data_IF_190426599217
#
_entry.id   IF_190426599217
#
_cell.length_a   1.000
_cell.length_b   1.000
_cell.length_c   1.000
_cell.angle_alpha   90.00
_cell.angle_beta   90.00
_cell.angle_gamma   90.00
#
_symmetry.space_group_name_H-M   'P 1'
#
loop_
_entity.id
_entity.type
_entity.pdbx_description
1 polymer ?
#
# COMPACT_ATOMS: atom_id res chain seq x y z
N UNK A 1 -0.10 -4.50 -18.11
CA UNK A 1 1.19 -3.54 -18.98
C UNK A 1 2.15 -5.12 -18.88
N UNK A 2 2.65 -4.40 -17.37
CA UNK A 2 4.12 -5.10 -17.22
C UNK A 2 4.38 -6.53 -16.74
N UNK A 3 2.98 -6.86 -15.85
CA UNK A 3 3.06 -8.55 -16.06
C UNK A 3 3.07 -9.01 -17.11
N UNK A 4 2.51 -8.33 -18.47
CA UNK A 4 1.93 -9.03 -19.34
C UNK A 4 3.17 -9.14 -20.88
N UNK A 5 3.85 -7.91 -20.42
CA UNK A 5 5.05 -7.83 -21.16
C UNK A 5 6.53 -8.48 -20.78
N UNK A 6 6.16 -9.13 -19.62
CA UNK A 6 7.26 -9.90 -18.91
C UNK A 6 6.59 -11.22 -19.75
N UNK A 7 5.84 -11.60 -20.25
CA UNK A 7 5.28 -12.67 -20.69
C UNK A 7 3.92 -13.50 -20.11
N UNK A 8 3.65 -12.98 -18.29
CA UNK A 8 2.53 -13.49 -18.14
C UNK A 8 1.34 -13.55 -19.12
N UNK A 9 0.22 -14.02 -18.63
CA UNK A 9 -1.11 -14.43 -19.11
C UNK A 9 -1.87 -13.68 -18.08
N UNK A 10 -2.14 -12.35 -18.33
CA UNK A 10 -3.03 -11.71 -17.36
C UNK A 10 -4.75 -11.54 -17.11
N UNK A 11 -5.03 -12.33 -16.43
CA UNK A 11 -6.51 -12.15 -16.29
C UNK A 11 -6.60 -11.28 -14.49
N UNK A 12 -7.95 -10.46 -14.85
CA UNK A 12 -8.17 -9.58 -13.75
C UNK A 12 -9.49 -10.07 -12.85
N UNK A 13 -9.64 -9.75 -11.68
CA UNK A 13 -10.79 -9.81 -11.10
C UNK A 13 -11.31 -8.41 -10.76
N UNK A 14 -11.98 -7.74 -11.24
CA UNK A 14 -12.65 -5.98 -10.62
C UNK A 14 -13.71 -5.92 -10.24
N UNK A 15 -14.17 -4.72 -10.02
CA UNK A 15 -15.67 -4.45 -9.94
C UNK A 15 -15.43 -3.18 -11.20
N UNK A 16 -17.14 -3.23 -11.57
CA UNK A 16 -17.21 -3.00 -12.77
C UNK A 16 -16.85 -1.06 -12.91
N UNK A 17 -16.83 -0.85 -13.51
CA UNK A 17 -15.89 0.18 -13.98
C UNK A 17 -14.21 0.72 -13.67
N UNK A 18 -13.78 0.05 -13.16
CA UNK A 18 -12.49 -0.15 -12.79
C UNK A 18 -11.76 0.26 -14.08
N UNK A 19 -10.41 0.81 -13.51
CA UNK A 19 -9.89 1.72 -15.12
C UNK A 19 -9.10 0.38 -15.62
N UNK A 20 -9.19 -0.53 -15.15
CA UNK A 20 -8.02 -2.01 -15.71
C UNK A 20 -9.08 -2.59 -16.93
N UNK A 21 -10.60 -2.58 -17.03
CA UNK A 21 -11.45 -2.30 -18.17
C UNK A 21 -11.46 -2.06 -19.16
N UNK A 22 -10.88 -1.14 -19.63
CA UNK A 22 -10.62 0.43 -20.79
C UNK A 22 -9.14 -0.60 -21.38
N UNK A 23 -8.27 -1.08 -20.63
CA UNK A 23 -6.87 -1.50 -20.92
C UNK A 23 -6.77 -2.66 -22.00
N UNK A 24 -5.82 -3.02 -22.71
CA UNK A 24 -6.15 -4.02 -23.29
C UNK A 24 -4.95 -4.88 -22.79
N UNK A 25 -4.38 -4.72 -22.18
CA UNK A 25 -3.15 -5.66 -21.08
C UNK A 25 -3.54 -6.35 -20.05
N UNK A 26 -4.53 -7.25 -20.68
CA UNK A 26 -5.42 -8.24 -19.92
C UNK A 26 -6.21 -9.22 -20.83
N UNK A 27 -6.12 -10.44 -20.16
CA UNK A 27 -7.18 -11.57 -21.63
C UNK A 27 -8.46 -11.47 -20.72
N UNK A 28 -8.80 -11.34 -20.12
CA UNK A 28 -10.45 -11.67 -19.49
C UNK A 28 -10.52 -10.84 -18.04
N UNK A 29 -11.59 -10.55 -17.89
CA UNK A 29 -12.16 -9.57 -17.05
C UNK A 29 -13.29 -10.41 -16.13
N UNK A 30 -13.20 -10.81 -14.78
CA UNK A 30 -14.00 -11.30 -14.07
C UNK A 30 -14.85 -10.25 -12.89
N UNK A 31 -15.99 -10.35 -12.55
CA UNK A 31 -16.94 -9.58 -12.36
C UNK A 31 -16.25 -9.59 -10.59
N UNK A 32 -16.11 -8.32 -9.72
CA UNK A 32 -15.76 -8.58 -8.62
C UNK A 32 -17.25 -7.86 -7.69
N UNK A 33 -17.51 -8.12 -6.68
CA UNK A 33 -19.04 -8.17 -6.52
C UNK A 33 -18.81 -7.77 -4.32
N UNK A 34 -18.58 -6.51 -4.13
CA UNK A 34 -18.59 -6.20 -2.80
C UNK A 34 -19.26 -6.90 -1.84
N UNK A 35 -20.46 -7.28 -2.14
CA UNK A 35 -21.08 -7.98 -0.74
C UNK A 35 -20.69 -9.60 -0.88
N UNK A 36 -20.12 -10.07 -2.26
CA UNK A 36 -19.55 -11.13 -1.86
C UNK A 36 -18.04 -11.70 -2.46
N UNK A 37 -17.60 -11.03 -1.68
CA UNK A 37 -15.62 -10.25 -2.55
C UNK A 37 -15.56 -11.89 -2.51
N UNK A 38 -15.37 -12.80 -1.46
CA UNK A 38 -14.57 -14.14 -1.33
C UNK A 38 -15.36 -15.12 -2.17
N UNK A 39 -16.31 -14.91 -2.48
CA UNK A 39 -16.98 -15.97 -3.64
C UNK A 39 -16.70 -15.37 -4.93
N UNK A 40 -16.38 -13.91 -5.32
CA UNK A 40 -16.18 -13.26 -6.37
C UNK A 40 -14.93 -13.78 -6.52
N UNK A 41 -14.01 -13.83 -5.99
CA UNK A 41 -12.20 -14.17 -5.57
C UNK A 41 -12.25 -15.27 -6.48
N UNK A 42 -12.84 -16.46 -5.41
CA UNK A 42 -13.35 -18.16 -5.76
C UNK A 42 -13.68 -18.10 -7.24
N UNK A 43 -14.40 -17.82 -7.62
CA UNK A 43 -15.13 -17.80 -9.06
C UNK A 43 -13.59 -17.78 -10.04
N UNK A 44 -13.42 -16.42 -9.68
CA UNK A 44 -12.18 -15.73 -10.93
C UNK A 44 -11.18 -16.84 -11.17
N UNK A 45 -10.95 -17.22 -9.54
CA UNK A 45 -9.76 -18.33 -9.27
C UNK A 45 -10.08 -19.98 -10.62
N UNK A 46 -11.09 -20.06 -9.73
CA UNK A 46 -11.89 -21.57 -10.48
C UNK A 46 -12.14 -21.20 -12.26
N UNK A 47 -12.32 -19.97 -12.53
CA UNK A 47 -12.33 -19.98 -14.11
C UNK A 47 -11.19 -19.43 -15.10
N UNK A 48 -10.37 -18.88 -14.13
CA UNK A 48 -8.90 -18.34 -14.91
C UNK A 48 -8.15 -19.68 -14.74
N UNK A 49 -8.08 -20.36 -13.60
CA UNK A 49 -6.90 -21.65 -12.67
C UNK A 49 -5.55 -21.02 -13.19
N UNK A 50 -5.43 -19.97 -12.57
CA UNK A 50 -4.21 -19.09 -12.66
C UNK A 50 -2.97 -20.10 -11.53
N UNK A 51 -1.46 -19.56 -12.10
CA UNK A 51 -0.20 -19.88 -11.32
C UNK A 51 -0.16 -19.20 -10.40
N UNK A 52 -1.00 -18.08 -10.37
CA UNK A 52 0.07 -17.03 -9.26
C UNK A 52 -1.08 -15.46 -9.34
N UNK A 53 -1.68 -15.14 -7.85
CA UNK A 53 -2.14 -14.18 -7.55
C UNK A 53 -1.75 -12.74 -7.14
N UNK A 54 -1.58 -11.75 -7.45
CA UNK A 54 -1.00 -11.00 -7.50
C UNK A 54 -2.23 -9.65 -7.22
N UNK A 55 -2.22 -9.12 -5.81
CA UNK A 55 -2.62 -8.26 -4.98
C UNK A 55 -2.14 -6.56 -5.24
N UNK A 56 -3.48 -6.12 -5.36
CA UNK A 56 -3.04 -4.64 -5.99
C UNK A 56 -3.28 -4.05 -4.97
N UNK A 57 -4.15 -4.42 -3.85
CA UNK A 57 -4.40 -3.46 -2.58
C UNK A 57 -4.88 -4.05 -1.44
N UNK A 58 -4.74 -3.43 -0.20
CA UNK A 58 -4.86 -4.21 1.44
C UNK A 58 -5.86 -4.91 1.50
N UNK A 59 -7.18 -4.71 0.79
CA UNK A 59 -8.31 -5.46 0.84
C UNK A 59 -8.18 -6.73 0.03
N UNK A 60 -7.52 -6.47 -1.05
CA UNK A 60 -7.18 -8.05 -1.70
C UNK A 60 -6.59 -9.00 -1.18
N UNK A 61 -5.40 -8.19 -0.17
CA UNK A 61 -4.52 -8.94 0.23
C UNK A 61 -5.34 -9.83 0.83
N UNK A 62 -6.03 -9.30 2.25
CA UNK A 62 -6.88 -9.22 3.30
C UNK A 62 -7.83 -10.77 2.85
N UNK A 63 -8.51 -10.24 1.86
CA UNK A 63 -9.51 -11.07 1.48
C UNK A 63 -8.58 -12.99 0.35
N UNK A 64 -7.91 -12.31 0.31
CA UNK A 64 -7.26 -13.76 -0.11
C UNK A 64 -6.67 -14.60 1.25
N UNK A 65 -5.87 -14.15 2.07
CA UNK A 65 -5.84 -14.50 3.32
C UNK A 65 -7.23 -14.98 4.29
N UNK A 66 -8.08 -14.51 4.16
CA UNK A 66 -9.54 -15.29 4.35
C UNK A 66 -10.19 -16.18 3.90
N UNK A 67 -9.35 -16.20 2.33
CA UNK A 67 -9.91 -17.34 1.35
C UNK A 67 -9.10 -18.71 1.54
N UNK A 68 -7.74 -18.35 1.83
CA UNK A 68 -7.29 -18.91 2.61
C UNK A 68 -7.81 -19.46 3.37
N UNK A 69 -7.70 -18.90 4.59
CA UNK A 69 -8.62 -19.79 6.11
C UNK A 69 -9.72 -20.74 5.67
N UNK A 70 -10.70 -20.17 4.57
CA UNK A 70 -11.82 -20.58 4.26
C UNK A 70 -11.49 -21.89 3.38
N UNK A 71 -10.62 -22.40 2.83
CA UNK A 71 -10.27 -23.32 1.78
C UNK A 71 -9.39 -24.32 2.64
N UNK A 72 -8.75 -24.15 3.57
CA UNK A 72 -8.51 -24.92 4.57
C UNK A 72 -9.18 -25.65 5.71
N UNK A 73 -10.37 -25.12 6.31
CA UNK A 73 -11.92 -25.44 6.82
C UNK A 73 -12.14 -26.47 5.89
N UNK A 74 -12.36 -26.46 4.42
CA UNK A 74 -12.63 -27.28 3.76
C UNK A 74 -11.86 -28.97 3.23
N UNK A 75 -10.83 -29.05 3.92
CA UNK A 75 -10.06 -30.03 3.69
C UNK A 75 -9.40 -29.67 2.32
N UNK A 76 -9.04 -31.53 1.99
CA UNK A 76 -9.03 -31.56 0.61
C UNK A 76 -9.33 -31.23 -0.46
N UNK A 77 -10.85 -30.57 -0.66
CA UNK A 77 -11.52 -30.11 -1.54
C UNK A 77 -11.03 -28.80 -1.69
N UNK A 78 -10.43 -28.12 -0.65
CA UNK A 78 -9.83 -26.50 -0.77
C UNK A 78 -8.57 -26.59 -1.03
N UNK A 79 -7.87 -27.52 -1.27
CA UNK A 79 -6.36 -27.58 -1.48
C UNK A 79 -5.46 -27.30 -2.55
N UNK A 80 -6.34 -27.10 -3.62
CA UNK A 80 -6.13 -26.40 -4.37
C UNK A 80 -5.70 -24.78 -4.37
N UNK A 81 -7.00 -23.98 -3.86
CA UNK A 81 -7.27 -22.72 -3.75
C UNK A 81 -6.12 -22.75 -2.39
N UNK A 82 -5.77 -22.99 -1.24
CA UNK A 82 -4.98 -22.46 -0.35
C UNK A 82 -3.31 -22.62 -0.94
N UNK A 83 -3.62 -23.90 -1.43
CA UNK A 83 -1.43 -23.76 -2.16
C UNK A 83 -1.19 -22.90 -2.85
N UNK A 84 -2.60 -22.44 -4.04
CA UNK A 84 -2.07 -21.43 -4.79
C UNK A 84 -1.73 -19.90 -3.65
N UNK A 85 -2.42 -19.68 -2.71
CA UNK A 85 -2.70 -18.34 -1.86
C UNK A 85 -1.15 -18.37 -1.59
N UNK A 86 -0.90 -19.44 -0.35
CA UNK A 86 0.48 -20.01 -0.22
C UNK A 86 1.75 -19.82 -1.44
N UNK A 87 1.42 -20.51 -2.45
CA UNK A 87 2.55 -19.98 -3.46
C UNK A 87 2.80 -18.62 -3.58
N UNK A 88 1.54 -18.04 -3.98
CA UNK A 88 1.61 -16.95 -4.25
C UNK A 88 2.05 -15.50 -3.51
N UNK A 89 1.43 -15.97 -2.20
CA UNK A 89 1.80 -14.98 -1.27
C UNK A 89 3.43 -15.53 -0.15
N UNK A 90 3.25 -16.56 0.19
CA UNK A 90 4.41 -16.89 0.63
C UNK A 90 3.81 -17.78 1.82
N UNK A 91 4.97 -18.10 2.94
CA UNK A 91 4.27 -18.74 4.33
C UNK A 91 3.09 -18.26 4.51
N UNK A 92 2.18 -18.99 5.27
CA UNK A 92 0.97 -18.67 5.90
C UNK A 92 1.12 -17.60 7.60
N UNK A 93 1.91 -18.42 7.77
CA UNK A 93 2.50 -17.90 9.32
C UNK A 93 2.84 -16.48 9.09
N UNK A 94 3.12 -15.68 8.09
CA UNK A 94 3.35 -14.24 8.10
C UNK A 94 2.39 -13.57 7.75
N UNK A 95 0.77 -14.35 7.33
CA UNK A 95 -0.44 -13.45 7.15
C UNK A 95 -1.13 -13.07 8.44
N UNK A 96 -0.97 -13.40 9.51
CA UNK A 96 -1.11 -12.25 10.94
C UNK A 96 -0.27 -11.13 10.98
N UNK A 97 0.80 -11.31 10.52
CA UNK A 97 1.87 -10.50 11.03
C UNK A 97 1.86 -9.69 9.98
N UNK A 98 1.99 -9.26 8.59
CA UNK A 98 2.44 -8.75 7.61
C UNK A 98 0.75 -7.19 7.88
N UNK A 99 -0.27 -7.43 8.87
CA UNK A 99 -1.40 -6.75 9.08
C UNK A 99 -0.93 -5.82 10.72
N UNK A 100 -0.11 -6.51 11.14
CA UNK A 100 0.14 -6.47 12.73
C UNK A 100 1.28 -5.76 13.03
N UNK A 101 1.41 -4.15 13.24
CA UNK A 101 2.29 -3.52 12.98
C UNK A 101 3.20 -3.44 14.26
N UNK A 102 3.05 -4.01 15.71
CA UNK A 102 3.80 -3.93 16.75
C UNK A 102 4.33 -5.47 16.24
N UNK A 103 3.58 -6.70 16.14
CA UNK A 103 4.45 -7.67 16.27
C UNK A 103 5.53 -7.81 14.86
N UNK A 104 4.76 -6.78 13.28
CA UNK A 104 5.74 -6.95 12.50
C UNK A 104 7.34 -6.17 13.04
N UNK A 105 7.07 -5.20 13.59
CA UNK A 105 8.33 -4.31 14.08
C UNK A 105 9.03 -4.94 15.04
N UNK A 106 8.31 -5.75 15.44
CA UNK A 106 9.19 -6.60 16.70
C UNK A 106 10.25 -7.72 16.23
N UNK A 107 9.38 -8.37 15.34
CA UNK A 107 10.11 -9.19 14.46
C UNK A 107 11.03 -8.74 13.36
N UNK A 108 10.79 -7.29 12.51
CA UNK A 108 12.10 -7.23 12.25
C UNK A 108 13.56 -6.31 12.87
N UNK A 109 12.74 -6.11 14.61
CA UNK A 109 14.28 -5.80 15.29
C UNK A 109 14.48 -7.10 16.05
N UNK A 110 14.05 -8.47 15.89
CA UNK A 110 14.44 -9.94 16.28
C UNK A 110 15.72 -9.80 15.37
N UNK A 111 15.55 -9.13 14.01
CA UNK A 111 16.38 -9.78 12.86
C UNK A 111 17.58 -8.96 12.56
N UNK A 112 17.36 -7.83 13.63
CA UNK A 112 18.52 -7.08 13.63
C UNK A 112 18.68 -5.99 12.43
N UNK A 113 16.53 -5.71 11.89
CA UNK A 113 16.67 -4.45 11.43
C UNK A 113 16.34 -3.63 12.16
N UNK A 114 16.84 -2.35 11.53
CA UNK A 114 16.62 -0.81 12.42
C UNK A 114 15.30 -0.43 12.19
N UNK A 115 14.66 -0.29 13.21
CA UNK A 115 13.12 0.08 13.42
C UNK A 115 12.76 1.44 14.46
N UNK A 116 11.89 2.31 14.12
CA UNK A 116 11.57 3.22 15.16
C UNK A 116 11.03 2.27 16.91
N UNK A 117 11.10 2.93 17.88
CA UNK A 117 10.81 2.01 19.27
C UNK A 117 8.87 2.34 18.45
N UNK A 118 8.63 1.35 19.02
CA UNK A 118 6.35 0.97 18.53
C UNK A 118 6.37 0.27 19.64
N UNK A 119 5.09 0.59 19.98
CA UNK A 119 4.30 0.00 21.55
C UNK A 119 2.96 -0.12 20.95
N UNK A 120 2.07 -1.27 21.56
CA UNK A 120 0.42 -1.24 21.89
C UNK A 120 0.33 -0.09 22.42
N UNK A 121 -1.10 0.75 22.68
CA UNK A 121 -1.57 1.46 23.01
C UNK A 121 -3.23 1.65 23.66
N UNK A 122 -3.37 0.01 24.73
CA UNK A 122 -4.66 -0.02 24.95
C UNK A 122 -5.55 1.17 25.34
N UNK A 123 -4.79 1.50 26.55
CA UNK A 123 -5.27 2.71 27.44
C UNK A 123 -4.84 3.93 27.43
N UNK A 124 -5.03 5.21 28.57
CA UNK A 124 -4.53 6.29 28.75
C UNK A 124 -2.52 6.26 29.50
N UNK A 125 -2.50 5.00 30.41
CA UNK A 125 -1.90 5.16 30.93
C UNK A 125 -0.33 4.14 30.56
N UNK A 126 -0.38 3.53 29.62
CA UNK A 126 0.24 2.86 28.16
C UNK A 126 0.87 4.51 27.83
N UNK A 127 -0.34 4.82 27.58
CA UNK A 127 0.01 6.16 26.58
C UNK A 127 1.08 7.06 27.25
N UNK A 128 0.61 7.67 28.18
CA UNK A 128 1.58 8.48 29.31
C UNK A 128 2.89 7.32 29.59
N UNK A 129 2.95 6.44 30.01
CA UNK A 129 4.07 5.70 30.00
C UNK A 129 5.33 5.60 29.05
N UNK A 130 4.51 5.31 27.76
CA UNK A 130 5.32 5.22 26.54
C UNK A 130 5.89 6.47 26.31
N UNK A 131 4.75 7.61 26.38
CA UNK A 131 6.01 9.41 26.66
C UNK A 131 6.60 9.72 27.40
N UNK A 132 6.28 8.81 28.60
CA UNK A 132 7.70 9.26 29.29
C UNK A 132 8.53 8.46 28.62
N UNK A 133 8.89 7.40 28.42
CA UNK A 133 10.08 6.49 28.33
C UNK A 133 10.55 6.99 26.74
N UNK A 134 9.85 7.13 25.60
CA UNK A 134 10.38 8.18 24.67
C UNK A 134 10.25 9.44 24.13
N UNK A 135 9.48 9.90 24.38
CA UNK A 135 9.46 11.73 24.50
C UNK A 135 8.59 11.99 23.36
N UNK A 136 8.76 12.88 22.82
CA UNK A 136 7.64 13.57 21.56
C UNK A 136 8.87 14.62 20.97
N UNK A 137 8.20 14.73 19.81
CA UNK A 137 7.38 14.16 19.35
C UNK A 137 6.79 12.81 18.85
N UNK A 138 5.87 11.94 18.68
CA UNK A 138 5.87 10.67 18.57
C UNK A 138 4.22 10.63 17.36
N UNK A 139 4.88 9.83 16.47
CA UNK A 139 3.12 9.05 15.85
C UNK A 139 2.69 8.24 16.19
N UNK A 140 1.01 8.48 16.36
CA UNK A 140 -0.11 7.60 16.64
C UNK A 140 -0.62 6.84 15.42
N UNK A 141 -0.98 5.73 15.41
CA UNK A 141 -1.10 5.10 14.33
C UNK A 141 -1.98 4.03 14.52
N UNK A 142 -3.38 4.08 14.17
CA UNK A 142 -4.68 3.15 14.35
C UNK A 142 -4.64 1.80 13.35
N UNK A 143 -4.25 0.84 13.65
CA UNK A 143 -4.84 -0.69 12.72
C UNK A 143 -5.75 -0.76 11.51
N UNK A 144 -5.00 -0.95 10.56
CA UNK A 144 -6.04 -1.54 9.44
C UNK A 144 -6.80 0.14 8.62
N UNK A 145 -6.17 0.96 8.97
CA UNK A 145 -6.14 2.39 7.99
C UNK A 145 -5.03 1.91 7.22
N UNK A 146 -5.76 2.45 5.86
CA UNK A 146 -4.89 3.08 4.54
C UNK A 146 -4.87 4.22 4.21
N UNK A 147 -3.75 4.73 3.34
CA UNK A 147 -3.87 5.99 2.85
C UNK A 147 -3.54 7.23 3.88
N UNK A 148 -2.84 7.00 4.85
CA UNK A 148 -2.91 7.48 5.64
C UNK A 148 -3.54 8.54 6.55
N UNK A 149 -4.52 7.96 6.84
CA UNK A 149 -6.08 8.73 7.45
C UNK A 149 -5.91 8.32 8.79
N UNK A 150 -5.59 7.15 9.31
CA UNK A 150 -5.24 6.67 10.96
C UNK A 150 -3.95 6.83 11.18
N UNK A 151 -3.03 7.97 10.80
CA UNK A 151 -1.87 8.38 11.24
C UNK A 151 -2.00 9.80 11.62
N UNK A 152 -1.39 9.76 13.14
CA UNK A 152 -1.31 11.22 13.71
C UNK A 152 0.24 11.40 14.63
N UNK A 153 0.92 12.50 14.13
CA UNK A 153 2.01 13.18 14.28
C UNK A 153 1.47 13.75 15.52
N UNK A 154 1.97 13.80 16.90
CA UNK A 154 1.73 14.63 18.13
C UNK A 154 3.27 14.71 18.65
N UNK A 155 2.69 16.47 19.20
CA UNK A 155 4.15 17.03 19.81
C UNK A 155 3.87 17.41 21.38
N UNK A 156 2.67 17.32 22.10
CA UNK A 156 2.58 17.51 23.01
C UNK A 156 1.36 16.39 23.27
N UNK A 157 1.21 16.21 24.90
CA UNK A 157 0.78 15.48 25.65
C UNK A 157 -0.67 15.45 25.54
N UNK A 158 -1.29 16.57 25.52
CA UNK A 158 -2.91 17.20 25.01
C UNK A 158 -3.16 16.67 23.49
N UNK A 159 -1.99 16.55 22.83
CA UNK A 159 -2.39 16.18 21.54
C UNK A 159 -2.23 14.62 21.32
N UNK A 160 -1.47 14.34 21.79
CA UNK A 160 -1.47 12.49 22.12
C UNK A 160 -2.71 11.53 22.54
N UNK A 161 -3.33 12.48 24.14
CA UNK A 161 -4.73 11.98 24.27
C UNK A 161 -5.70 12.31 23.42
N UNK A 162 -5.69 13.61 22.62
CA UNK A 162 -7.03 13.98 21.94
C UNK A 162 -6.94 12.64 20.68
N UNK A 163 -5.64 12.77 20.05
CA UNK A 163 -5.61 11.93 19.06
C UNK A 163 -5.76 10.29 19.21
N UNK A 164 -5.25 9.90 20.23
CA UNK A 164 -5.15 8.50 20.58
C UNK A 164 -7.18 8.07 21.27
N UNK A 165 -7.42 8.80 21.63
CA UNK A 165 -9.07 8.99 21.79
C UNK A 165 -9.90 9.03 20.03
N UNK A 166 -9.42 9.44 18.84
CA UNK A 166 -9.55 10.15 17.81
C UNK A 166 -9.93 8.88 17.18
N UNK A 167 -8.20 8.05 16.91
CA UNK A 167 -7.88 7.29 16.28
C UNK A 167 -8.70 5.42 17.16
N UNK A 168 -8.90 5.47 18.12
CA UNK A 168 -9.40 4.45 18.69
C UNK A 168 -10.84 4.40 18.73
N UNK A 169 -11.53 5.23 18.35
CA UNK A 169 -12.95 5.58 17.80
C UNK A 169 -13.22 4.61 16.59
N UNK A 170 -15.01 3.46 17.04
CA UNK A 170 -15.00 3.42 15.87
C UNK A 170 -15.13 4.20 14.63
N UNK A 171 -14.95 3.35 13.07
CA UNK A 171 -15.02 4.56 12.50
C UNK A 171 -16.55 4.75 12.73
N UNK A 172 -16.67 6.23 11.73
CA UNK A 172 -18.29 6.77 11.72
C UNK A 172 -19.09 5.63 10.74
N UNK A 173 -20.60 5.81 11.01
CA UNK A 173 -21.10 5.11 9.87
C UNK A 173 -21.23 5.51 8.96
N UNK A 174 -21.51 7.03 8.52
CA UNK A 174 -21.24 8.36 7.81
C UNK A 174 -20.11 7.67 6.73
N UNK A 175 -18.97 7.46 7.52
CA UNK A 175 -18.00 7.18 6.27
C UNK A 175 -17.92 6.04 5.55
N UNK A 176 -18.11 4.90 6.94
CA UNK A 176 -18.39 3.49 6.04
C UNK A 176 -19.28 3.42 4.91
N UNK A 177 -20.49 3.74 5.34
CA UNK A 177 -21.89 4.46 4.07
C UNK A 177 -21.04 4.84 3.11
N UNK A 178 -20.51 6.15 3.02
CA UNK A 178 -20.11 7.01 1.98
C UNK A 178 -18.59 6.14 1.23
N UNK A 179 -17.96 5.38 2.00
CA UNK A 179 -16.98 4.32 1.50
C UNK A 179 -17.48 3.02 0.61
N UNK A 180 -18.27 2.55 1.14
CA UNK A 180 -19.63 1.65 0.23
C UNK A 180 -20.15 2.03 -0.65
N UNK A 181 -20.42 3.62 -1.25
CA UNK A 181 -21.13 4.07 -2.08
C UNK A 181 -20.39 4.35 -2.74
N UNK A 182 -19.30 5.29 -3.20
CA UNK A 182 -18.33 6.26 -3.68
C UNK A 182 -17.24 4.99 -4.37
N UNK A 183 -16.28 4.21 -3.22
CA UNK A 183 -15.89 3.45 -3.36
C UNK A 183 -15.68 1.83 -3.30
N UNK A 184 -17.25 1.50 -3.01
CA UNK A 184 -17.93 0.48 -3.31
C UNK A 184 -17.30 -1.10 -2.52
N UNK A 185 -16.39 0.07 -1.04
CA UNK A 185 -15.81 -0.92 -0.27
C UNK A 185 -16.77 -0.84 0.86
N UNK A 186 -17.13 -1.95 1.05
CA UNK A 186 -17.98 -2.39 2.64
C UNK A 186 -17.40 -2.60 3.90
N UNK A 187 -16.11 -2.59 3.49
CA UNK A 187 -15.19 -2.99 4.75
C UNK A 187 -15.61 -2.31 6.47
N UNK A 188 -15.98 -1.39 6.26
CA UNK A 188 -16.31 -0.33 7.29
C UNK A 188 -17.71 -0.28 7.85
N UNK A 189 -18.38 -1.02 7.00
CA UNK A 189 -19.88 -1.02 7.47
C UNK A 189 -19.71 -2.07 8.86
N UNK A 190 -19.18 -3.13 9.29
CA UNK A 190 -19.70 -4.02 9.93
C UNK A 190 -18.60 -3.19 11.13
N UNK A 191 -17.72 -3.07 11.63
CA UNK A 191 -16.54 -2.63 12.30
C UNK A 191 -17.45 -1.47 12.77
N UNK A 192 -18.51 -0.35 12.06
CA UNK A 192 -18.79 1.04 12.45
C UNK A 192 -20.50 0.39 12.93
N UNK A 193 -20.73 -0.76 12.34
CA UNK A 193 -22.38 -0.68 13.78
C UNK A 193 -21.45 -1.94 14.67
N UNK A 194 -20.85 -2.90 14.40
CA UNK A 194 -20.21 -3.59 15.92
C UNK A 194 -19.31 -2.27 17.17
N UNK A 195 -18.95 -1.12 16.32
CA UNK A 195 -18.63 -0.07 17.09
C UNK A 195 -16.96 -0.96 17.75
N UNK A 196 -16.75 -1.95 16.92
CA UNK A 196 -15.29 -1.92 17.33
C UNK A 196 -14.28 -1.26 17.41
N UNK A 197 -13.54 -0.72 18.56
CA UNK A 197 -12.55 0.31 18.91
C UNK A 197 -11.05 -0.47 18.01
N UNK A 198 -10.26 0.86 17.77
CA UNK A 198 -9.28 0.57 16.70
C UNK A 198 -7.99 0.07 17.85
N UNK A 199 -7.07 -1.10 17.35
CA UNK A 199 -5.99 -1.00 17.95
C UNK A 199 -5.27 0.17 17.63
N UNK A 200 -4.42 1.39 18.67
CA UNK A 200 -3.60 2.07 18.32
C UNK A 200 -1.97 2.14 19.03
N UNK A 201 -1.46 2.22 17.80
CA UNK A 201 0.31 1.92 18.07
C UNK A 201 1.04 3.20 18.29
N UNK A 202 1.47 3.71 19.20
CA UNK A 202 2.50 4.53 19.12
C UNK A 202 4.17 4.49 18.85
N UNK A 203 4.86 5.16 17.74
CA UNK A 203 5.89 4.97 16.96
C UNK A 203 6.48 6.31 17.76
N UNK A 204 8.08 6.24 17.95
CA UNK A 204 8.94 6.85 17.77
C UNK A 204 8.91 8.03 16.35
N UNK A 205 8.88 8.99 16.46
CA UNK A 205 8.76 9.92 15.54
C UNK A 205 10.76 10.45 15.27
N UNK A 206 10.53 9.43 13.82
CA UNK A 206 11.87 9.68 13.39
C UNK A 206 11.98 11.14 12.62
N UNK A 207 12.86 11.78 12.18
CA UNK A 207 13.61 13.25 11.89
C UNK A 207 14.01 12.42 10.51
N UNK A 208 13.30 13.05 9.08
CA UNK A 208 13.62 12.64 8.26
C UNK A 208 12.89 12.38 7.07
N UNK A 209 13.07 11.83 5.69
CA UNK A 209 12.82 12.00 4.59
C UNK A 209 12.29 10.08 4.39
N UNK A 210 10.75 10.36 3.66
CA UNK A 210 10.23 8.58 3.56
C UNK A 210 10.69 7.86 2.59
N UNK A 211 11.11 7.35 2.62
CA UNK A 211 11.14 6.10 1.44
C UNK A 211 10.58 4.71 1.24
N UNK A 212 10.74 3.98 0.19
CA UNK A 212 9.74 3.04 0.26
C UNK A 212 10.82 1.93 -0.62
N UNK A 213 10.66 0.80 -0.89
CA UNK A 213 10.80 -0.34 -1.25
C UNK A 213 9.69 -0.97 -1.96
N UNK A 214 9.78 -1.65 -3.07
CA UNK A 214 9.25 -2.60 -3.54
C UNK A 214 10.22 -3.45 -4.16
N UNK A 215 9.51 -4.77 -3.99
CA UNK A 215 10.49 -6.14 -4.43
C UNK A 215 9.43 -7.16 -4.86
N UNK A 216 10.17 -8.01 -5.71
CA UNK A 216 9.55 -9.26 -5.96
C UNK A 216 10.30 -10.33 -5.44
N UNK A 217 9.98 -11.07 -4.80
CA UNK A 217 10.23 -12.44 -3.85
C UNK A 217 9.17 -13.30 -4.30
N UNK A 218 10.05 -14.58 -4.04
CA UNK A 218 10.02 -16.26 -4.36
C UNK A 218 10.28 -16.83 -3.48
N UNK A 219 9.45 -17.66 -2.71
CA UNK A 219 9.95 -18.54 -1.57
C UNK A 219 10.84 -17.58 -0.10
N UNK A 220 10.66 -16.75 -0.21
CA UNK A 220 11.51 -15.94 0.61
C UNK A 220 12.99 -15.22 0.30
N UNK A 221 12.89 -15.56 -1.11
CA UNK A 221 14.37 -14.93 -1.74
C UNK A 221 14.11 -13.29 -2.61
N UNK A 222 14.62 -12.51 -2.01
CA UNK A 222 14.24 -11.16 -2.37
C UNK A 222 15.24 -11.55 -4.34
N UNK A 223 14.17 -11.18 -5.73
CA UNK A 223 14.70 -11.61 -6.97
C UNK A 223 15.07 -10.34 -7.52
N UNK A 224 14.24 -9.12 -7.21
CA UNK A 224 14.55 -7.81 -7.70
C UNK A 224 13.79 -6.65 -6.68
N UNK A 225 14.64 -5.65 -7.01
CA UNK A 225 14.32 -4.44 -6.21
C UNK A 225 14.54 -2.91 -6.74
N UNK A 226 13.28 -2.17 -6.47
CA UNK A 226 13.49 -0.78 -6.40
C UNK A 226 13.41 0.06 -4.98
N UNK A 227 13.99 0.97 -4.98
CA UNK A 227 14.37 1.75 -3.51
C UNK A 227 14.37 2.97 -4.27
N UNK A 228 13.03 3.87 -3.73
CA UNK A 228 12.97 5.24 -3.58
C UNK A 228 13.23 5.86 -2.53
N UNK A 229 13.41 6.98 -3.07
CA UNK A 229 13.17 8.27 -1.71
C UNK A 229 12.12 9.17 -2.36
N UNK A 230 11.08 9.59 -0.99
CA UNK A 230 9.68 10.64 -1.29
C UNK A 230 9.90 11.79 -1.58
N UNK A 231 9.95 12.51 -2.59
CA UNK A 231 10.21 13.71 -2.86
C UNK A 231 8.36 15.16 -2.51
N UNK A 232 7.58 13.77 -3.28
CA UNK A 232 6.27 14.83 -3.28
C UNK A 232 5.17 14.13 -3.12
N UNK A 233 4.26 14.24 -2.48
CA UNK A 233 3.18 13.64 -2.16
C UNK A 233 1.74 14.48 -2.09
N UNK A 234 0.53 13.72 -2.41
CA UNK A 234 -0.50 14.45 -2.72
C UNK A 234 -1.23 15.32 -1.56
N UNK A 235 -0.65 14.85 -0.56
CA UNK A 235 -1.07 15.39 1.18
C UNK A 235 -0.16 14.74 1.58
N UNK A 236 0.44 15.41 3.20
CA UNK A 236 1.18 15.21 4.53
C UNK A 236 1.50 13.64 4.43
N UNK A 237 -0.24 13.10 4.26
CA UNK A 237 -0.04 11.30 4.29
C UNK A 237 -0.61 10.70 3.56
N UNK A 238 -0.87 10.79 2.31
CA UNK A 238 -1.14 10.98 0.77
C UNK A 238 -0.44 10.17 -0.11
N UNK A 239 -0.49 9.67 -1.30
CA UNK A 239 0.19 8.80 -2.17
C UNK A 239 1.61 9.71 -2.44
N UNK A 240 2.59 9.13 -2.82
CA UNK A 240 3.67 9.69 -3.55
C UNK A 240 3.37 10.04 -4.78
N UNK A 241 3.66 11.63 -5.10
CA UNK A 241 3.47 11.71 -6.58
C UNK A 241 5.00 12.08 -7.44
N UNK A 242 6.06 12.32 -6.84
CA UNK A 242 7.62 12.54 -6.89
C UNK A 242 7.92 11.13 -6.00
N UNK A 243 9.29 10.87 -6.87
CA UNK A 243 9.96 9.92 -6.30
C UNK A 243 11.33 9.87 -7.05
N UNK A 244 12.53 9.89 -6.16
CA UNK A 244 13.46 9.78 -6.74
C UNK A 244 14.32 8.44 -6.48
N UNK A 245 14.76 7.36 -7.50
CA UNK A 245 15.61 6.40 -7.17
C UNK A 245 16.91 6.72 -6.59
N UNK A 246 17.04 5.36 -5.70
CA UNK A 246 18.36 5.83 -4.41
C UNK A 246 18.88 4.51 -4.35
N UNK A 247 19.95 3.93 -4.30
CA UNK A 247 20.61 3.10 -3.88
C UNK A 247 20.95 2.92 -2.44
N UNK A 248 19.98 2.23 -1.59
CA UNK A 248 20.60 2.09 -0.16
C UNK A 248 20.29 0.71 0.43
N UNK A 249 21.80 0.36 0.45
CA UNK A 249 22.01 -0.80 1.34
C UNK A 249 21.30 -1.16 2.65
N UNK A 250 20.86 -0.36 3.58
CA UNK A 250 20.21 -0.73 4.66
C UNK A 250 18.93 -1.13 4.35
N UNK A 251 18.16 -0.35 3.24
CA UNK A 251 17.21 -0.43 3.00
C UNK A 251 16.86 -2.33 2.26
N UNK A 252 17.85 -2.16 1.39
CA UNK A 252 18.13 -3.80 0.47
C UNK A 252 18.51 -4.54 1.62
N UNK A 253 19.71 -4.10 2.28
CA UNK A 253 19.45 -5.61 3.76
C UNK A 253 17.88 -6.02 4.32
N UNK A 254 17.61 -4.86 4.91
CA UNK A 254 16.16 -4.96 5.85
C UNK A 254 14.90 -5.36 4.84
N UNK A 255 14.95 -5.68 3.64
CA UNK A 255 14.07 -5.97 2.90
C UNK A 255 14.22 -7.53 2.80
N UNK A 256 15.82 -7.62 2.69
CA UNK A 256 16.27 -9.49 2.65
C UNK A 256 15.97 -10.26 3.66
N UNK A 257 15.92 -9.69 4.89
CA UNK A 257 16.00 -10.03 6.36
C UNK A 257 14.34 -10.60 6.10
N UNK A 258 13.85 -9.62 6.25
CA UNK A 258 12.38 -9.48 6.06
C UNK A 258 11.42 -10.65 5.24
N UNK A 259 11.70 -10.57 4.08
CA UNK A 259 11.40 -11.50 3.25
C UNK A 259 11.77 -12.85 3.49
N UNK A 260 13.16 -13.47 3.82
CA UNK A 260 13.18 -14.38 4.66
C UNK A 260 12.66 -15.13 5.56
N UNK A 261 12.80 -13.92 6.79
CA UNK A 261 11.67 -14.49 7.90
C UNK A 261 10.50 -14.55 7.57
N UNK A 262 10.02 -13.92 6.88
CA UNK A 262 8.30 -13.87 6.74
C UNK A 262 8.41 -15.02 5.45
N UNK A 263 9.19 -15.53 4.76
CA UNK A 263 8.81 -16.51 3.83
C UNK A 263 7.85 -16.09 2.74
N UNK A 264 7.86 -14.98 2.20
CA UNK A 264 7.17 -13.95 0.96
C UNK A 264 7.29 -14.34 0.26
N UNK A 265 5.95 -14.59 -0.87
CA UNK A 265 6.40 -15.00 -2.38
C UNK A 265 5.28 -13.21 -3.11
N UNK A 266 5.74 -13.62 -4.44
CA UNK A 266 5.07 -12.48 -4.87
C UNK A 266 5.86 -11.11 -4.91
N UNK A 267 4.67 -9.87 -4.54
CA UNK A 267 5.31 -8.18 -5.03
C UNK A 267 4.81 -7.55 -3.71
N UNK A 268 5.88 -7.20 -3.00
CA UNK A 268 5.77 -6.52 -1.53
C UNK A 268 6.42 -5.19 -1.36
N UNK A 269 5.16 -4.55 -0.88
CA UNK A 269 6.49 -2.58 -0.78
C UNK A 269 6.82 -2.84 0.81
N UNK A 270 7.93 -2.30 0.96
CA UNK A 270 8.37 -1.84 2.36
C UNK A 270 8.70 -0.05 2.56
N UNK A 271 8.20 0.33 3.90
CA UNK A 271 7.98 1.76 4.02
C UNK A 271 9.08 1.88 5.03
N UNK A 272 9.65 2.71 5.01
CA UNK A 272 11.09 3.25 5.62
C UNK A 272 10.99 5.03 5.79
N UNK A 273 11.65 5.16 6.79
CA UNK A 273 12.31 7.24 7.55
C UNK A 273 13.87 6.51 6.81
N UNK A 274 13.96 7.49 6.61
CA UNK A 274 15.51 8.24 6.42
C UNK A 274 16.07 9.00 7.20
N UNK A 275 17.00 8.41 8.56
CA UNK A 275 17.16 9.89 9.24
C UNK A 275 17.82 11.05 8.38
N UNK A 276 17.86 12.17 9.21
CA UNK A 276 18.41 13.39 8.50
C UNK A 276 19.69 13.55 8.80
N UNK A 277 20.28 13.27 9.90
CA UNK A 277 21.43 13.22 10.96
C UNK A 277 22.35 12.16 10.46
N UNK A 278 21.92 11.29 10.09
CA UNK A 278 22.73 9.58 9.81
C UNK A 278 22.77 9.20 8.78
N UNK A 279 21.62 9.19 8.05
CA UNK A 279 20.96 8.68 6.83
C UNK A 279 20.70 7.07 7.37
N UNK A 280 20.59 6.75 8.31
CA UNK A 280 20.37 5.41 8.71
C UNK A 280 18.29 5.36 8.33
N UNK A 281 18.05 3.86 7.22
CA UNK A 281 16.76 3.56 6.93
C UNK A 281 16.34 2.59 8.36
N UNK A 282 15.20 3.33 8.72
CA UNK A 282 14.36 2.59 9.88
C UNK A 282 13.15 2.08 8.88
N UNK A 283 12.98 0.76 9.31
CA UNK A 283 11.70 -0.01 8.27
C UNK A 283 10.33 0.47 9.51
N UNK A 284 9.61 1.12 8.57
CA UNK A 284 8.21 1.79 9.43
C UNK A 284 7.19 0.62 9.32
N UNK A 285 6.83 -0.04 8.33
CA UNK A 285 5.84 -0.79 8.20
C UNK A 285 5.77 -1.85 6.52
N UNK A 286 4.81 -2.52 6.44
CA UNK A 286 5.18 -3.37 4.81
C UNK A 286 3.56 -3.41 4.41
N UNK A 287 3.90 -2.99 2.93
CA UNK A 287 2.15 -3.03 2.17
C UNK A 287 2.51 -4.60 1.39
N UNK A 288 1.63 -5.53 2.05
CA UNK A 288 1.46 -6.84 1.48
C UNK A 288 1.01 -6.91 0.11
N UNK A 289 1.49 -6.17 -0.79
CA UNK A 289 0.77 -6.03 -1.97
C UNK A 289 1.93 -5.36 -2.65
N UNK A 290 1.75 -5.57 -4.15
CA UNK A 290 1.58 -4.43 -5.10
C UNK A 290 1.63 -2.82 -4.76
N UNK A 291 2.85 -2.00 -5.26
CA UNK A 291 2.10 -0.60 -4.86
C UNK A 291 2.47 0.06 -6.49
N UNK A 292 2.27 1.21 -6.41
CA UNK A 292 2.17 2.10 -7.54
C UNK A 292 3.36 2.27 -8.52
N UNK A 293 4.83 1.82 -8.00
CA UNK A 293 5.69 1.67 -8.91
C UNK A 293 6.11 0.56 -9.34
N UNK A 294 5.79 -1.06 -9.77
CA UNK A 294 5.93 -1.82 -9.45
C UNK A 294 5.62 -2.46 -11.04
N UNK A 295 5.11 -1.66 -12.13
CA UNK A 295 5.66 -1.68 -13.26
C UNK A 295 6.69 -0.94 -13.98
N UNK A 296 7.71 -0.35 -13.13
CA UNK A 296 8.69 0.24 -13.67
C UNK A 296 9.77 -0.53 -13.97
N UNK A 297 10.33 -0.38 -15.22
CA UNK A 297 11.55 -1.60 -15.75
C UNK A 297 12.76 -0.21 -15.44
N UNK A 298 13.70 -0.21 -14.71
CA UNK A 298 14.88 0.53 -14.42
C UNK A 298 16.23 -0.01 -14.20
N UNK A 299 16.06 -1.42 -15.30
CA UNK A 299 17.34 -1.97 -15.15
C UNK A 299 17.53 -3.11 -14.84
N UNK A 300 18.97 -3.60 -14.92
CA UNK A 300 19.28 -5.41 -14.03
C UNK A 300 19.03 -5.38 -12.91
N UNK A 301 18.07 -6.01 -12.50
CA UNK A 301 17.58 -6.30 -10.98
C UNK A 301 16.40 -5.20 -10.32
N UNK A 302 16.04 -4.35 -11.84
CA UNK A 302 15.30 -3.58 -11.25
C UNK A 302 13.55 -3.52 -12.16
N UNK A 303 13.77 -4.48 -12.70
CA UNK A 303 12.47 -5.33 -13.59
C UNK A 303 11.73 -6.12 -12.52
N UNK A 304 10.75 -5.87 -11.92
CA UNK A 304 10.15 -6.78 -10.57
C UNK A 304 9.04 -8.02 -11.60
N UNK A 305 8.52 -7.77 -12.42
CA UNK A 305 7.72 -8.62 -13.54
C UNK A 305 8.54 -9.64 -14.01
N UNK A 306 9.57 -8.92 -14.77
CA UNK A 306 10.25 -10.19 -15.56
C UNK A 306 10.96 -11.36 -14.08
N UNK A 307 11.79 -10.46 -13.26
CA UNK A 307 12.26 -11.62 -12.07
C UNK A 307 11.10 -12.50 -11.25
N UNK A 308 9.77 -11.96 -11.46
CA UNK A 308 8.84 -12.65 -10.63
C UNK A 308 8.64 -13.76 -12.20
N UNK A 309 8.29 -13.35 -12.93
CA UNK A 309 8.19 -14.49 -14.51
C UNK A 309 9.49 -15.66 -14.36
N UNK A 310 10.50 -15.22 -14.30
CA UNK A 310 11.79 -16.24 -14.45
C UNK A 310 11.72 -17.63 -13.13
N UNK A 311 11.04 -16.65 -12.34
CA UNK A 311 11.33 -17.49 -10.67
C UNK A 311 10.17 -18.33 -10.72
N UNK A 312 8.99 -17.92 -11.76
CA UNK A 312 7.56 -18.89 -11.46
C UNK A 312 7.53 -19.75 -12.64
N UNK A 313 7.91 -19.46 -13.99
CA UNK A 313 8.13 -20.42 -15.01
C UNK A 313 9.35 -21.09 -15.10
N UNK A 314 10.88 -21.09 -14.27
CA UNK A 314 11.73 -21.18 -14.78
C UNK A 314 12.43 -21.07 -16.27
N UNK A 315 12.17 -19.79 -16.91
CA UNK A 315 12.23 -19.39 -18.05
C UNK A 315 13.12 -17.85 -18.33
N UNK A 316 14.07 -17.66 -18.72
CA UNK A 316 15.10 -16.85 -18.59
C UNK A 316 13.94 -15.50 -19.74
N UNK A 317 13.56 -14.47 -18.39
CA UNK A 317 12.18 -13.25 -18.91
C UNK A 317 13.43 -12.61 -20.32
N UNK A 318 12.80 -12.29 -21.11
CA UNK A 318 13.72 -10.92 -22.22
C UNK A 318 13.67 -10.30 -21.14
N UNK A 319 14.80 -9.31 -21.34
CA UNK A 319 15.62 -8.25 -20.32
C UNK A 319 14.73 -6.79 -21.10
N UNK A 320 13.39 -6.56 -20.01
CA UNK A 320 12.87 -5.25 -20.48
C UNK A 320 13.69 -3.79 -20.94
N UNK A 321 13.52 -3.21 -22.15
CA UNK A 321 14.42 -1.94 -21.93
C UNK A 321 13.98 -0.69 -20.69
N UNK A 322 14.72 -0.40 -20.89
CA UNK A 322 15.24 0.16 -19.47
C UNK A 322 14.18 1.69 -19.64
N UNK A 323 13.46 2.07 -19.16
CA UNK A 323 12.37 2.83 -19.14
C UNK A 323 12.83 4.12 -19.58
N UNK A 324 13.54 4.67 -18.66
CA UNK A 324 14.21 6.05 -18.51
C UNK A 324 15.89 6.09 -17.58
N UNK A 325 16.86 7.03 -17.98
CA UNK A 325 18.01 7.07 -17.55
C UNK A 325 17.59 8.16 -16.25
N UNK A 326 16.63 8.76 -15.99
CA UNK A 326 16.44 9.76 -15.48
C UNK A 326 16.13 8.81 -13.56
N UNK A 327 16.97 9.22 -12.66
CA UNK A 327 16.62 9.03 -10.87
C UNK A 327 15.37 9.42 -10.71
N UNK A 328 15.13 10.92 -11.23
CA UNK A 328 13.29 11.20 -10.57
C UNK A 328 11.76 10.79 -11.66
N UNK A 329 11.15 9.80 -10.93
CA UNK A 329 9.96 9.15 -10.93
C UNK A 329 8.62 10.08 -10.77
N UNK A 330 8.15 10.37 -11.97
CA UNK A 330 6.73 11.54 -11.85
C UNK A 330 5.55 10.64 -11.80
N UNK A 331 4.92 10.47 -11.01
CA UNK A 331 4.17 9.69 -10.83
C UNK A 331 2.44 9.82 -11.78
N UNK A 332 1.84 9.69 -12.63
CA UNK A 332 0.67 9.79 -13.65
C UNK A 332 -0.78 9.48 -12.58
N UNK A 333 -1.39 10.12 -12.65
CA UNK A 333 -1.49 11.59 -12.31
C UNK A 333 -1.25 12.38 -11.67
N UNK A 334 -0.65 11.64 -10.35
CA UNK A 334 -0.60 12.68 -9.10
C UNK A 334 -0.43 14.03 -8.86
N UNK A 335 0.94 14.00 -9.69
CA UNK A 335 1.50 15.42 -9.52
C UNK A 335 1.21 16.35 -10.74
N UNK A 336 0.89 15.83 -11.99
CA UNK A 336 0.37 16.59 -12.83
C UNK A 336 -1.15 17.58 -11.94
N UNK A 337 -2.24 16.43 -10.92
CA UNK A 337 -2.93 17.47 -10.58
C UNK A 337 -2.82 17.61 -9.52
N UNK A 338 -1.74 17.55 -8.10
CA UNK A 338 -1.15 18.05 -7.29
C UNK A 338 -0.71 20.16 -8.26
N UNK A 339 -0.01 19.71 -8.82
CA UNK A 339 0.87 21.16 -9.30
C UNK A 339 1.20 21.03 -11.11
N UNK A 340 0.16 21.12 -11.88
CA UNK A 340 0.20 21.05 -13.23
C UNK A 340 2.10 21.75 -13.85
N UNK A 341 2.09 23.21 -12.77
CA UNK A 341 3.38 23.63 -12.89
C UNK A 341 4.69 23.13 -12.79
N UNK A 342 4.27 21.86 -11.92
CA UNK A 342 5.52 21.60 -11.16
C UNK A 342 6.66 20.88 -12.37
N UNK A 343 8.11 21.57 -12.03
CA UNK A 343 8.93 21.70 -12.55
C UNK A 343 9.52 19.77 -12.72
N UNK A 344 9.67 19.11 -12.05
CA UNK A 344 9.19 17.51 -12.41
C UNK A 344 8.94 17.13 -12.66
N UNK A 345 8.20 17.69 -13.74
CA UNK A 345 6.55 17.16 -14.57
C UNK A 345 7.54 17.08 -16.05
N UNK A 346 8.85 18.40 -16.37
CA UNK A 346 9.82 18.44 -17.34
C UNK A 346 10.96 18.12 -17.14
N UNK A 347 11.35 17.94 -16.03
CA UNK A 347 13.09 17.25 -15.89
C UNK A 347 12.97 15.95 -15.47
N UNK A 348 11.65 15.37 -14.93
CA UNK A 348 11.62 13.58 -14.45
C UNK A 348 11.51 12.65 -15.57
N UNK A 349 11.44 11.62 -15.17
CA UNK A 349 10.61 10.92 -16.19
C UNK A 349 9.18 10.83 -15.85
N UNK A 350 8.28 11.47 -16.75
CA UNK A 350 7.04 11.27 -16.23
C UNK A 350 6.25 10.31 -16.86
N UNK A 351 5.53 9.37 -16.12
CA UNK A 351 5.35 8.46 -15.74
C UNK A 351 3.60 8.00 -16.90
N UNK A 352 3.77 8.45 -17.53
CA UNK A 352 2.55 8.14 -18.38
C UNK A 352 2.38 7.32 -19.44
N UNK A 353 1.11 6.18 -19.07
CA UNK A 353 1.29 5.08 -19.80
C UNK A 353 0.13 5.39 -21.41
N UNK A 354 0.88 6.01 -22.29
CA UNK A 354 1.31 6.51 -23.24
C UNK A 354 0.15 5.39 -24.39
N UNK A 355 0.90 4.25 -24.10
CA UNK A 355 0.22 3.45 -25.02
C UNK A 355 -1.30 2.47 -25.01
N UNK A 356 -1.92 3.45 -24.07
CA UNK A 356 -3.18 3.02 -23.21
C UNK A 356 -3.88 4.18 -23.31
N UNK A 357 -4.48 5.27 -24.22
CA UNK A 357 -5.09 6.43 -24.48
C UNK A 357 -6.38 6.02 -23.38
N UNK A 358 -7.29 5.45 -23.71
CA UNK A 358 -8.19 5.35 -22.83
C UNK A 358 -7.85 5.11 -21.17
N UNK A 359 -7.08 4.67 -20.73
CA UNK A 359 -6.52 4.85 -19.42
C UNK A 359 -5.59 5.93 -18.93
N UNK A 360 -5.37 6.79 -19.88
CA UNK A 360 -4.88 8.10 -19.56
C UNK A 360 -5.90 8.67 -19.23
N UNK A 361 -7.28 8.91 -20.41
CA UNK A 361 -8.26 9.29 -20.16
C UNK A 361 -9.10 9.49 -18.77
N UNK A 362 -9.59 7.93 -18.11
CA UNK A 362 -10.34 7.77 -16.99
C UNK A 362 -9.34 7.97 -16.20
N UNK A 363 -8.17 8.26 -15.96
CA UNK A 363 -7.25 8.79 -14.94
C UNK A 363 -7.38 10.14 -14.53
N UNK A 364 -7.27 11.04 -16.07
CA UNK A 364 -7.59 12.16 -15.66
C UNK A 364 -9.17 12.77 -15.71
N UNK A 365 -9.99 11.79 -16.15
CA UNK A 365 -11.34 11.95 -15.49
C UNK A 365 -11.29 12.06 -14.01
N UNK A 366 -11.24 10.97 -13.75
CA UNK A 366 -11.09 10.59 -12.03
C UNK A 366 -10.29 11.78 -11.55
N UNK A 367 -9.61 11.84 -11.42
CA UNK A 367 -8.98 13.18 -11.03
C UNK A 367 -9.40 15.09 -11.18
N UNK A 368 -10.42 14.84 -12.33
CA UNK A 368 -11.21 15.99 -12.56
C UNK A 368 -12.48 16.29 -11.77
N UNK A 369 -12.94 14.82 -11.23
CA UNK A 369 -14.28 14.77 -10.19
C UNK A 369 -13.45 14.67 -8.48
N UNK A 370 -12.36 14.50 -8.61
CA UNK A 370 -12.02 14.72 -7.14
C UNK A 370 -11.67 16.18 -6.80
N UNK A 371 -11.06 16.70 -7.95
CA UNK A 371 -10.27 18.22 -7.53
C UNK A 371 -11.65 19.34 -7.74
N UNK A 372 -12.87 18.94 -8.25
CA UNK A 372 -14.31 19.57 -8.13
C UNK A 372 -14.95 19.22 -6.68
N UNK A 373 -14.85 18.35 -6.42
CA UNK A 373 -15.22 18.00 -5.16
C UNK A 373 -14.24 18.79 -3.70
N UNK A 374 -13.03 18.66 -3.84
CA UNK A 374 -11.74 19.50 -2.92
C UNK A 374 -12.59 20.80 -3.04
N UNK A 375 -12.82 21.58 -4.48
CA UNK A 375 -12.71 22.93 -4.38
C UNK A 375 -14.04 23.33 -3.60
N UNK A 376 -15.17 22.90 -4.40
CA UNK A 376 -16.51 23.08 -3.52
C UNK A 376 -16.45 23.05 -1.96
N UNK A 377 -15.79 21.83 -1.44
CA UNK A 377 -15.96 22.00 0.52
C UNK A 377 -14.42 22.96 0.67
N UNK A 378 -13.49 23.70 -0.18
CA UNK A 378 -13.16 24.80 0.16
C UNK A 378 -14.06 26.38 0.54
N UNK A 379 -14.38 26.03 -0.56
CA UNK A 379 -15.51 27.26 -0.72
C UNK A 379 -16.99 27.11 0.39
N UNK A 380 -17.56 26.60 1.08
CA UNK A 380 -18.11 25.98 2.05
C UNK A 380 -17.36 26.29 3.29
N UNK A 381 -16.71 25.77 3.54
CA UNK A 381 -15.24 26.34 4.48
C UNK A 381 -15.47 27.92 5.02
N UNK A 382 -14.99 28.50 3.85
CA UNK A 382 -15.40 29.77 3.61
C UNK A 382 -16.59 30.72 4.05
N UNK A 383 -17.31 30.19 3.57
CA UNK A 383 -18.80 30.76 3.57
C UNK A 383 -19.34 31.07 5.36
N UNK A 384 -18.75 29.37 5.59
CA UNK A 384 -18.99 29.07 6.92
C UNK A 384 -18.45 29.83 8.05
N UNK A 385 -17.02 30.37 8.14
CA UNK A 385 -16.22 31.22 9.03
C UNK A 385 -16.42 32.71 8.52
N UNK A 386 -17.13 33.51 7.35
CA UNK A 386 -17.62 34.50 7.35
C UNK A 386 -18.88 34.75 7.95
N UNK A 387 -19.75 34.28 8.21
CA UNK A 387 -21.06 34.31 9.27
C UNK A 387 -21.15 34.22 10.96
N UNK A 388 -19.66 34.14 11.36
CA UNK A 388 -19.52 34.30 12.85
C UNK A 388 -18.52 35.37 12.83
N UNK A 389 -18.43 36.50 11.86
CA UNK A 389 -17.89 37.80 12.85
C UNK A 389 -18.75 39.17 12.51
N UNK A 390 -20.16 38.90 12.20
CA UNK A 390 -21.21 40.07 12.54
C UNK A 390 -22.25 39.15 13.34
N UNK A 391 -22.18 38.87 14.82
CA UNK A 391 -23.57 39.12 15.61
C UNK A 391 -22.35 39.49 17.10
#
# INVERSE_FOLDING_TARGET
>A
MALANAGFTVDAVCPSGHPLMVTGAHRRTYPYHGLRPLASIEAGIAAAKPDLLIPCDDLATRQLHQLHERARSRGAAGSATWALIERSLGARESFPVVYARTPFIEMAQAEGVRVPKTASITNRNDLDGWIARVGLPAVLKSNGSSGGEGVRVVRTAGEAVSAFRSLQAPPQLARGVKRALVDRDKTLILPSILRSRWEVNAQEFVVGREATSLIACWNGTVLASLHFEVIHKVSSSGPATVLRLVENAEMASATQKMVRRLGLSGMHGFDFMLEDSTGNAYLIEINPRTTQVGHLTLGPGRDLPAALYAAVTGQTAQPATKLTEKDIIVLFPGEWTRNPESTFLRSGHHDVPWEEPNLVRAGLEKHRKQSRWYSHRKLDKSVSTASVRHL
#
